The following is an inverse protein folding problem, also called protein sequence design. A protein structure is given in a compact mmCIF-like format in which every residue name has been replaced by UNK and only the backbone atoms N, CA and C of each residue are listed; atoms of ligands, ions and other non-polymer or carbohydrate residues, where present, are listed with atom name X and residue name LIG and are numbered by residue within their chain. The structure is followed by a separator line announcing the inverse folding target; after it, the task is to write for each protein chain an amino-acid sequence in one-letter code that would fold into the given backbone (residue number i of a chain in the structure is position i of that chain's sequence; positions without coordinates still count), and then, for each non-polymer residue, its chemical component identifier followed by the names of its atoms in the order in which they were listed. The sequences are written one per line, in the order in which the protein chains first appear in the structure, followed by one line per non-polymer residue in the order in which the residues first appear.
data_IF_101188879154
#
_entry.id   IF_101188879154
#
_cell.length_a   1.000
_cell.length_b   1.000
_cell.length_c   1.000
_cell.angle_alpha   90.00
_cell.angle_beta   90.00
_cell.angle_gamma   90.00
#
_symmetry.space_group_name_H-M   'P 1'
#
loop_
_entity.id
_entity.type
_entity.pdbx_description
1 polymer ?
#
# COMPACT_ATOMS: atom_id res chain seq x y z
N UNK A 1 48.80 -18.45 -58.81
CA UNK A 1 49.66 -18.45 -57.63
C UNK A 1 47.90 -18.27 -56.60
N UNK A 2 48.28 -19.36 -55.37
CA UNK A 2 46.92 -19.56 -54.85
C UNK A 2 47.62 -18.85 -53.08
N UNK A 3 47.25 -18.30 -52.47
CA UNK A 3 48.19 -17.58 -51.00
C UNK A 3 47.01 -19.23 -50.33
N UNK A 4 48.53 -19.64 -49.38
CA UNK A 4 47.78 -21.08 -48.39
C UNK A 4 47.91 -19.64 -46.86
N UNK A 5 46.70 -19.93 -46.46
CA UNK A 5 46.34 -19.37 -45.17
C UNK A 5 46.58 -20.51 -44.02
N UNK A 6 47.41 -20.41 -42.82
CA UNK A 6 47.28 -21.01 -41.71
C UNK A 6 46.86 -20.32 -40.50
N UNK A 7 45.90 -21.37 -39.90
CA UNK A 7 45.49 -20.69 -38.61
C UNK A 7 46.17 -20.25 -37.56
N UNK A 8 46.28 -19.11 -36.52
CA UNK A 8 46.72 -18.73 -35.30
C UNK A 8 47.30 -20.23 -34.88
N UNK A 9 48.22 -20.27 -33.92
CA UNK A 9 48.70 -20.84 -33.06
C UNK A 9 47.41 -20.23 -31.74
N UNK A 10 47.25 -21.34 -30.80
CA UNK A 10 46.84 -20.76 -29.46
C UNK A 10 47.70 -20.22 -28.93
N UNK A 11 46.64 -19.33 -27.50
CA UNK A 11 47.12 -18.23 -27.30
C UNK A 11 47.41 -17.16 -28.00
N UNK A 12 47.29 -16.93 -29.45
CA UNK A 12 47.04 -15.89 -30.43
C UNK A 12 45.94 -16.14 -31.38
N UNK A 13 45.74 -14.57 -31.98
CA UNK A 13 44.67 -14.11 -33.12
C UNK A 13 44.85 -13.15 -34.01
N UNK A 14 43.91 -13.40 -35.03
CA UNK A 14 44.15 -12.39 -36.25
C UNK A 14 42.95 -11.76 -36.65
N UNK A 15 42.21 -10.77 -35.61
CA UNK A 15 40.40 -10.53 -36.38
C UNK A 15 40.58 -9.62 -37.88
N UNK A 16 41.72 -9.58 -38.76
CA UNK A 16 41.56 -9.11 -39.91
C UNK A 16 42.76 -9.75 -41.18
N UNK A 17 42.02 -9.67 -42.50
CA UNK A 17 42.76 -10.41 -43.05
C UNK A 17 44.07 -9.20 -43.00
N UNK A 18 45.17 -10.35 -43.56
CA UNK A 18 46.49 -9.87 -43.46
C UNK A 18 47.24 -10.64 -44.66
N UNK A 19 48.40 -10.14 -46.06
CA UNK A 19 48.75 -10.94 -46.45
C UNK A 19 50.29 -11.41 -45.90
N UNK A 20 50.49 -10.81 -44.10
CA UNK A 20 51.86 -11.19 -43.68
C UNK A 20 50.91 -12.43 -42.50
N UNK A 21 52.08 -13.63 -42.59
CA UNK A 21 52.03 -14.38 -41.39
C UNK A 21 51.94 -14.03 -39.69
N UNK A 22 50.85 -12.67 -39.34
CA UNK A 22 51.05 -11.53 -38.61
C UNK A 22 49.49 -12.41 -37.40
N UNK A 23 50.40 -13.05 -36.14
CA UNK A 23 48.81 -13.51 -35.05
C UNK A 23 49.25 -12.36 -33.83
N UNK A 24 48.23 -11.46 -33.40
CA UNK A 24 48.21 -11.12 -31.71
C UNK A 24 48.66 -11.69 -30.66
N UNK A 25 49.14 -11.68 -29.80
CA UNK A 25 48.86 -12.31 -28.59
C UNK A 25 47.55 -12.11 -27.88
N UNK A 26 46.31 -12.92 -26.99
CA UNK A 26 45.18 -12.85 -26.89
C UNK A 26 45.27 -11.88 -25.42
N UNK A 27 44.57 -11.06 -25.37
CA UNK A 27 44.55 -10.16 -23.70
C UNK A 27 44.47 -11.67 -22.78
N UNK A 28 44.73 -11.67 -21.60
CA UNK A 28 44.44 -12.39 -20.85
C UNK A 28 43.67 -11.19 -19.91
N UNK A 29 42.45 -11.68 -19.09
CA UNK A 29 41.50 -11.48 -18.41
C UNK A 29 41.94 -11.70 -16.34
N UNK A 30 42.92 -12.77 -16.78
CA UNK A 30 43.79 -13.15 -15.43
C UNK A 30 44.29 -12.31 -14.99
N UNK A 31 44.07 -12.25 -13.32
CA UNK A 31 45.04 -11.25 -12.32
C UNK A 31 44.60 -10.58 -11.15
N UNK A 32 44.36 -9.85 -10.39
CA UNK A 32 44.39 -8.94 -9.26
C UNK A 32 43.34 -7.77 -9.49
N UNK A 33 42.30 -7.75 -10.73
CA UNK A 33 41.37 -6.58 -11.07
C UNK A 33 40.33 -6.95 -10.45
N UNK A 34 39.71 -8.23 -10.54
CA UNK A 34 38.20 -8.67 -10.42
C UNK A 34 37.54 -8.79 -11.58
N UNK A 35 38.41 -9.40 -12.51
CA UNK A 35 37.84 -9.26 -14.15
C UNK A 35 37.68 -11.12 -14.35
N UNK A 36 36.57 -11.49 -14.97
CA UNK A 36 36.44 -12.51 -15.99
C UNK A 36 36.44 -12.74 -17.46
N UNK A 37 36.97 -13.43 -18.44
CA UNK A 37 36.42 -13.84 -19.58
C UNK A 37 35.04 -13.94 -19.80
N UNK A 38 34.28 -12.27 -20.27
CA UNK A 38 33.47 -12.95 -20.77
C UNK A 38 33.11 -13.37 -22.04
N UNK A 39 34.50 -13.63 -22.96
CA UNK A 39 34.62 -13.68 -24.13
C UNK A 39 36.20 -14.72 -24.05
N UNK A 40 36.15 -15.68 -24.39
CA UNK A 40 37.24 -16.57 -24.15
C UNK A 40 38.58 -15.87 -25.93
N UNK A 41 39.24 -15.88 -26.26
CA UNK A 41 40.01 -15.99 -27.01
C UNK A 41 39.98 -16.63 -28.39
N UNK A 42 39.87 -16.52 -29.41
CA UNK A 42 39.72 -17.33 -30.43
C UNK A 42 40.84 -17.36 -31.77
N UNK A 43 41.22 -18.35 -32.79
CA UNK A 43 42.27 -17.90 -33.38
C UNK A 43 41.77 -16.67 -34.43
N UNK A 44 41.10 -16.24 -34.53
CA UNK A 44 39.99 -15.11 -35.22
C UNK A 44 39.90 -14.20 -34.45
N UNK A 45 39.65 -13.86 -32.96
CA UNK A 45 39.20 -13.16 -32.29
C UNK A 45 39.72 -12.77 -31.14
N UNK A 46 40.31 -11.61 -30.60
CA UNK A 46 40.59 -11.44 -29.29
C UNK A 46 39.69 -11.62 -27.97
N UNK A 47 40.34 -12.12 -27.14
CA UNK A 47 39.57 -12.35 -25.32
C UNK A 47 38.38 -10.82 -24.97
N UNK A 48 37.68 -11.24 -24.80
CA UNK A 48 36.83 -10.03 -24.14
C UNK A 48 36.57 -10.01 -22.67
N UNK A 49 37.16 -9.19 -21.81
CA UNK A 49 37.08 -9.12 -20.51
C UNK A 49 35.55 -8.30 -19.59
N UNK A 50 35.65 -9.07 -18.73
CA UNK A 50 34.04 -8.35 -18.24
C UNK A 50 34.31 -8.07 -16.80
N UNK A 51 33.89 -7.45 -15.55
CA UNK A 51 34.01 -7.43 -13.70
C UNK A 51 32.91 -8.63 -13.30
N UNK A 52 33.52 -9.19 -12.39
CA UNK A 52 32.64 -10.08 -11.91
C UNK A 52 31.82 -9.51 -10.82
N UNK A 53 30.71 -10.19 -10.69
CA UNK A 53 29.19 -9.49 -10.25
C UNK A 53 29.56 -8.27 -8.82
N UNK A 54 28.85 -7.14 -8.62
CA UNK A 54 29.32 -5.97 -8.30
C UNK A 54 30.32 -4.91 -8.72
N UNK A 55 30.86 -5.16 -9.67
CA UNK A 55 32.17 -4.51 -10.09
C UNK A 55 31.44 -3.86 -11.77
N UNK A 56 32.43 -2.65 -11.77
CA UNK A 56 31.85 -2.17 -13.62
C UNK A 56 33.12 -1.94 -14.16
N UNK A 57 33.12 -1.83 -15.56
CA UNK A 57 34.39 -1.14 -15.67
C UNK A 57 34.95 -0.08 -15.95
N UNK A 58 36.06 0.54 -16.30
CA UNK A 58 36.03 1.59 -15.79
C UNK A 58 36.25 2.47 -18.08
N UNK A 59 36.61 1.44 -18.51
CA UNK A 59 36.23 1.56 -20.03
C UNK A 59 35.82 0.56 -20.67
N UNK A 60 36.14 0.87 -22.26
CA UNK A 60 35.38 -0.09 -23.32
C UNK A 60 36.41 -1.03 -22.97
N UNK A 61 37.90 -1.17 -22.87
CA UNK A 61 38.37 -2.48 -22.82
C UNK A 61 38.32 -2.76 -21.40
N UNK A 62 37.81 -2.50 -20.22
CA UNK A 62 37.57 -3.05 -19.54
C UNK A 62 38.79 -3.00 -18.52
N UNK A 63 39.63 -1.71 -18.93
CA UNK A 63 41.16 -2.04 -18.01
C UNK A 63 41.28 -2.17 -16.61
N UNK A 64 40.41 -1.44 -15.89
CA UNK A 64 39.96 -1.69 -14.53
C UNK A 64 38.53 -2.00 -14.03
N UNK A 65 37.91 -2.68 -12.97
CA UNK A 65 37.04 -2.87 -12.75
C UNK A 65 36.92 -1.82 -11.27
N UNK A 66 36.07 -1.05 -11.26
CA UNK A 66 35.11 -0.15 -10.16
C UNK A 66 34.21 -0.83 -9.47
N UNK A 67 33.82 -0.57 -7.96
CA UNK A 67 33.03 -0.97 -7.44
C UNK A 67 31.40 -0.61 -7.65
N UNK A 68 30.44 -1.36 -7.67
CA UNK A 68 28.91 -0.87 -8.22
C UNK A 68 28.40 -0.42 -6.97
N UNK A 69 28.22 1.15 -6.73
CA UNK A 69 27.92 1.38 -5.79
C UNK A 69 26.07 2.06 -5.57
N UNK A 70 25.65 1.63 -6.74
CA UNK A 70 23.89 1.41 -6.64
C UNK A 70 23.20 0.71 -5.41
N UNK A 71 22.39 0.86 -5.29
CA UNK A 71 21.95 0.18 -4.21
C UNK A 71 20.24 -0.64 -4.51
N UNK A 72 19.91 -1.59 -3.92
CA UNK A 72 19.11 -2.43 -4.29
C UNK A 72 17.85 -2.04 -4.58
N UNK A 73 17.47 -1.79 -6.16
CA UNK A 73 16.47 -1.65 -6.76
C UNK A 73 16.64 -0.42 -7.44
N UNK A 74 17.72 0.21 -7.48
CA UNK A 74 18.61 0.62 -8.89
C UNK A 74 19.79 0.22 -9.70
N UNK A 75 19.72 0.75 -10.89
CA UNK A 75 20.44 0.21 -12.23
C UNK A 75 21.80 1.13 -12.38
N UNK A 76 23.09 0.81 -12.38
CA UNK A 76 24.13 1.73 -13.10
C UNK A 76 23.92 1.98 -14.19
N UNK A 77 23.47 3.78 -14.37
CA UNK A 77 23.49 3.94 -16.15
C UNK A 77 24.98 4.51 -16.33
N UNK A 78 25.38 4.17 -17.58
CA UNK A 78 26.80 4.38 -18.07
C UNK A 78 26.68 5.82 -18.80
N UNK A 79 27.67 6.14 -18.96
CA UNK A 79 27.77 7.79 -19.55
C UNK A 79 29.30 8.02 -19.83
N UNK A 80 29.88 8.29 -20.69
CA UNK A 80 31.41 8.33 -21.18
C UNK A 80 32.28 9.90 -20.82
N UNK A 81 33.01 9.65 -19.98
CA UNK A 81 33.62 11.40 -19.74
C UNK A 81 34.91 11.64 -20.71
N UNK A 82 35.08 13.03 -20.74
CA UNK A 82 35.83 13.48 -21.70
C UNK A 82 37.26 12.94 -21.27
N UNK A 83 37.83 11.92 -22.31
CA UNK A 83 39.04 10.33 -22.09
C UNK A 83 38.29 9.18 -21.92
N UNK A 84 37.70 8.92 -22.66
CA UNK A 84 37.08 7.78 -22.90
C UNK A 84 37.01 6.66 -21.74
N UNK A 85 36.59 7.14 -20.29
CA UNK A 85 36.63 6.87 -19.35
C UNK A 85 34.88 6.72 -18.57
N UNK A 86 34.22 5.48 -18.22
CA UNK A 86 33.28 5.52 -17.98
C UNK A 86 32.56 6.25 -16.40
N UNK A 87 31.44 7.01 -16.63
CA UNK A 87 30.89 7.23 -15.43
C UNK A 87 29.71 6.65 -14.97
N UNK A 88 28.94 6.42 -13.56
CA UNK A 88 28.26 5.28 -13.58
C UNK A 88 27.36 6.41 -12.44
N UNK A 89 26.29 6.89 -12.56
CA UNK A 89 25.03 7.28 -11.96
C UNK A 89 24.16 5.95 -11.95
N UNK A 90 23.56 6.00 -10.61
CA UNK A 90 22.75 5.42 -10.16
C UNK A 90 21.17 5.75 -10.47
N UNK A 91 20.39 5.02 -11.05
CA UNK A 91 18.72 5.46 -11.97
C UNK A 91 18.04 3.98 -10.91
N UNK A 92 16.58 4.57 -10.30
CA UNK A 92 15.45 3.65 -10.14
C UNK A 92 15.84 2.36 -11.83
N UNK A 93 15.73 1.33 -10.78
CA UNK A 93 15.64 0.42 -12.27
C UNK A 93 13.77 0.05 -12.84
N UNK A 94 13.09 -0.06 -11.84
CA UNK A 94 11.71 0.10 -12.57
C UNK A 94 11.32 1.43 -12.36
N UNK A 95 9.90 2.32 -13.33
CA UNK A 95 9.11 3.25 -13.47
C UNK A 95 8.70 3.45 -11.91
N UNK A 96 7.90 4.62 -11.77
CA UNK A 96 7.27 4.86 -10.41
C UNK A 96 6.00 3.99 -10.32
N UNK A 97 5.76 3.59 -9.21
CA UNK A 97 4.74 2.62 -8.78
C UNK A 97 4.95 1.10 -9.13
N UNK A 98 6.24 0.80 -9.14
CA UNK A 98 6.50 -0.46 -9.52
C UNK A 98 8.11 -0.58 -8.66
N UNK A 99 8.07 -2.36 -8.00
CA UNK A 99 9.39 -2.39 -8.17
C UNK A 99 10.12 -3.96 -8.63
N UNK A 100 11.77 -4.09 -8.37
CA UNK A 100 12.40 -4.61 -8.86
C UNK A 100 12.17 -5.79 -7.81
N UNK A 101 11.45 -6.93 -8.81
CA UNK A 101 11.65 -8.19 -8.47
C UNK A 101 13.16 -9.34 -8.81
N UNK A 102 13.70 -8.97 -7.90
CA UNK A 102 15.74 -8.99 -8.19
C UNK A 102 15.82 -10.37 -8.30
N UNK A 103 14.61 -11.27 -8.36
CA UNK A 103 14.91 -12.81 -8.31
C UNK A 103 14.66 -13.19 -10.12
N UNK A 104 13.35 -12.72 -10.04
CA UNK A 104 13.34 -12.86 -11.93
C UNK A 104 13.67 -11.93 -12.62
N UNK A 105 14.30 -10.33 -12.01
CA UNK A 105 14.89 -9.11 -12.86
C UNK A 105 13.96 -8.67 -13.30
N UNK A 106 12.28 -8.72 -12.83
CA UNK A 106 11.34 -7.92 -13.63
C UNK A 106 10.74 -7.08 -12.68
N UNK A 107 10.19 -5.73 -13.34
CA UNK A 107 9.48 -4.65 -12.56
C UNK A 107 7.93 -5.28 -12.26
N UNK A 108 7.31 -5.05 -10.99
CA UNK A 108 6.36 -5.32 -10.62
C UNK A 108 5.44 -4.08 -10.35
N UNK A 109 4.32 -4.02 -10.42
CA UNK A 109 3.19 -3.12 -9.81
C UNK A 109 3.12 -3.32 -8.72
N UNK A 110 3.57 -1.83 -7.69
CA UNK A 110 3.44 -1.67 -6.29
C UNK A 110 2.04 -1.53 -6.07
N UNK A 111 1.37 -2.29 -4.94
CA UNK A 111 0.17 -2.23 -4.66
C UNK A 111 0.23 -0.95 -3.87
N UNK A 112 -1.08 -0.17 -4.28
CA UNK A 112 -1.61 1.17 -3.27
C UNK A 112 -2.51 0.89 -2.26
N UNK A 113 -2.53 0.53 -1.20
CA UNK A 113 -3.35 0.25 -0.01
C UNK A 113 -4.40 0.94 0.03
N UNK A 114 -4.32 2.21 -0.10
CA UNK A 114 -5.27 3.38 0.11
C UNK A 114 -6.41 2.91 -0.93
N UNK A 115 -6.21 2.65 -2.60
CA UNK A 115 -6.98 2.82 -3.55
C UNK A 115 -7.78 1.51 -3.26
N UNK A 116 -7.25 0.02 -2.19
CA UNK A 116 -8.31 -0.96 -1.99
C UNK A 116 -9.09 -0.35 -0.40
N UNK A 117 -9.01 0.80 0.08
CA UNK A 117 -9.66 1.18 1.57
C UNK A 117 -8.53 0.56 2.61
N UNK A 118 -7.48 -0.25 2.67
CA UNK A 118 -6.92 -0.27 3.48
C UNK A 118 -5.42 0.87 3.80
N UNK A 119 -5.39 0.28 5.04
CA UNK A 119 -3.93 0.87 5.46
C UNK A 119 -2.78 0.20 5.03
N UNK A 120 -1.48 0.92 5.06
CA UNK A 120 0.08 0.18 4.91
C UNK A 120 0.07 -0.01 6.43
N UNK A 121 0.29 -1.79 6.13
CA UNK A 121 1.22 -1.91 7.20
C UNK A 121 2.47 -2.20 7.12
N UNK A 122 3.11 -2.44 5.79
CA UNK A 122 4.56 -2.10 5.67
C UNK A 122 4.56 -1.70 4.29
N UNK A 123 4.87 -0.29 4.13
CA UNK A 123 5.12 0.30 2.57
C UNK A 123 5.89 -0.09 1.96
N UNK A 124 5.71 -0.09 0.75
CA UNK A 124 6.41 -0.83 -0.37
C UNK A 124 7.81 0.02 -1.14
N UNK A 125 8.62 -0.47 -1.45
CA UNK A 125 9.56 0.72 -2.16
C UNK A 125 9.69 0.03 -3.61
N UNK A 126 11.49 0.56 -3.71
CA UNK A 126 12.20 0.25 -5.20
C UNK A 126 12.29 -1.43 -5.24
N UNK A 127 12.08 -2.15 -4.18
CA UNK A 127 12.72 -3.78 -4.14
C UNK A 127 11.39 -4.46 -3.67
N UNK A 128 10.19 -3.73 -3.17
CA UNK A 128 9.13 -5.03 -3.05
C UNK A 128 7.72 -4.18 -2.42
N UNK A 129 6.49 -4.98 -2.62
CA UNK A 129 5.38 -4.61 -2.75
C UNK A 129 4.94 -4.22 -1.36
N UNK A 130 3.87 -2.96 -1.27
CA UNK A 130 3.11 -2.56 0.16
C UNK A 130 2.16 -3.77 0.83
N UNK A 131 2.41 -4.15 1.56
CA UNK A 131 1.57 -5.14 2.66
C UNK A 131 0.60 -4.35 3.10
N UNK A 132 -0.82 -4.42 2.90
CA UNK A 132 -1.69 -3.90 3.44
C UNK A 132 -2.34 -4.47 4.86
N UNK A 133 -3.44 -3.48 5.85
CA UNK A 133 -3.85 -4.34 6.54
C UNK A 133 -4.90 -3.69 6.86
N UNK A 134 -6.37 -4.95 7.06
CA UNK A 134 -7.77 -4.02 6.98
C UNK A 134 -7.63 -3.51 8.55
N UNK A 135 -7.18 -3.67 9.86
CA UNK A 135 -7.31 -3.58 11.31
C UNK A 135 -6.40 -2.17 11.40
N UNK A 136 -5.20 -1.58 10.89
CA UNK A 136 -5.19 -0.27 10.76
C UNK A 136 -5.71 0.45 10.41
N UNK A 137 -6.48 0.21 9.15
CA UNK A 137 -7.27 1.40 9.02
C UNK A 137 -8.50 2.08 9.62
N UNK A 138 -8.71 1.07 10.85
CA UNK A 138 -10.15 1.09 11.73
C UNK A 138 -9.81 1.31 12.87
N UNK A 139 -8.62 1.03 13.70
CA UNK A 139 -7.87 1.42 15.10
C UNK A 139 -7.96 2.45 15.76
N UNK A 140 -8.46 3.67 14.61
CA UNK A 140 -8.97 4.92 15.28
C UNK A 140 -10.59 5.02 15.59
N UNK A 141 -11.18 4.77 14.63
CA UNK A 141 -12.74 4.90 14.80
C UNK A 141 -13.18 3.63 15.68
N UNK A 142 -12.67 2.14 15.44
CA UNK A 142 -13.18 1.29 15.95
C UNK A 142 -13.36 1.32 17.76
N UNK A 143 -12.22 2.00 18.33
CA UNK A 143 -11.62 2.42 20.02
C UNK A 143 -12.71 3.55 20.30
N UNK A 144 -13.16 4.73 19.01
CA UNK A 144 -13.92 5.35 19.31
C UNK A 144 -15.02 5.25 19.92
N UNK A 145 -15.76 4.41 18.64
CA UNK A 145 -17.23 3.97 18.61
C UNK A 145 -17.18 3.00 20.27
N UNK A 146 -16.33 1.71 20.63
CA UNK A 146 -16.36 1.33 21.43
C UNK A 146 -16.29 1.74 22.94
N UNK A 147 -15.74 2.97 22.87
CA UNK A 147 -15.22 4.08 24.35
C UNK A 147 -17.10 4.94 24.48
N UNK A 148 -17.56 4.83 23.32
CA UNK A 148 -18.07 5.86 23.06
C UNK A 148 -19.98 5.18 23.64
N UNK A 149 -20.22 3.96 23.24
CA UNK A 149 -20.98 2.87 23.52
C UNK A 149 -20.81 2.70 25.04
N UNK A 150 -19.32 2.29 25.72
CA UNK A 150 -19.04 2.03 26.89
C UNK A 150 -19.48 3.09 27.69
N UNK A 151 -19.46 4.12 27.57
CA UNK A 151 -19.89 5.26 28.20
C UNK A 151 -21.13 5.58 28.22
N UNK A 152 -22.02 5.34 27.25
CA UNK A 152 -23.49 5.59 27.52
C UNK A 152 -23.75 4.65 28.13
N UNK A 153 -23.56 3.33 28.22
CA UNK A 153 -24.22 2.38 29.12
C UNK A 153 -23.85 2.43 30.80
N UNK A 154 -22.24 2.82 30.97
CA UNK A 154 -21.62 3.05 32.39
C UNK A 154 -23.21 4.22 32.77
N UNK A 155 -23.13 5.69 32.14
CA UNK A 155 -23.80 6.43 32.37
C UNK A 155 -25.26 6.38 32.74
N UNK A 156 -26.40 5.30 32.04
CA UNK A 156 -27.32 4.60 32.06
C UNK A 156 -27.34 3.81 33.32
N UNK A 157 -26.40 3.10 33.16
CA UNK A 157 -26.60 2.18 34.86
C UNK A 157 -26.81 2.93 36.25
N UNK A 158 -25.68 4.36 35.77
CA UNK A 158 -25.58 5.00 36.93
C UNK A 158 -26.79 5.47 37.08
N UNK A 159 -27.35 6.04 36.40
CA UNK A 159 -28.76 6.89 36.54
C UNK A 159 -30.13 6.10 37.39
N UNK A 160 -30.11 4.84 36.97
CA UNK A 160 -31.01 3.44 37.30
C UNK A 160 -30.45 3.14 38.55
N UNK A 161 -29.24 3.05 39.07
CA UNK A 161 -28.82 2.84 40.44
C UNK A 161 -29.18 4.20 41.51
N UNK A 162 -28.59 5.21 41.17
CA UNK A 162 -29.41 6.18 41.58
C UNK A 162 -30.84 6.19 41.98
N UNK A 163 -31.40 6.08 40.90
CA UNK A 163 -33.13 6.33 40.77
C UNK A 163 -33.84 5.54 41.92
N UNK A 164 -33.15 3.80 41.84
CA UNK A 164 -33.74 2.73 42.27
C UNK A 164 -33.64 3.12 43.59
N UNK A 165 -32.20 3.89 43.93
CA UNK A 165 -32.06 3.82 45.69
C UNK A 165 -32.79 5.20 45.85
N UNK A 166 -32.75 6.49 44.90
CA UNK A 166 -33.68 7.39 45.26
C UNK A 166 -35.21 7.15 45.83
N UNK A 167 -35.66 6.37 44.89
CA UNK A 167 -36.90 5.21 44.98
C UNK A 167 -37.08 4.82 46.38
N UNK A 168 -36.42 3.66 46.61
CA UNK A 168 -35.69 3.34 48.11
C UNK A 168 -36.11 4.15 48.97
N UNK A 169 -35.11 5.44 49.30
CA UNK A 169 -35.65 5.98 49.97
C UNK A 169 -36.77 6.63 50.52
N UNK A 170 -37.01 7.23 49.29
CA UNK A 170 -38.43 7.96 49.68
C UNK A 170 -39.37 7.18 49.95
N UNK A 171 -39.25 5.80 49.79
CA UNK A 171 -40.20 4.44 50.14
C UNK A 171 -40.53 4.07 51.73
N UNK A 172 -38.56 4.17 52.11
CA UNK A 172 -38.26 4.21 53.55
C UNK A 172 -38.93 5.25 54.28
N UNK A 173 -39.25 6.25 54.00
CA UNK A 173 -39.20 7.59 54.54
C UNK A 173 -41.03 7.74 54.61
N UNK A 174 -41.34 7.32 53.42
CA UNK A 174 -42.80 7.28 53.06
C UNK A 174 -43.37 6.03 54.50
N UNK A 175 -43.00 5.14 54.87
CA UNK A 175 -43.28 4.12 55.77
C UNK A 175 -43.02 4.37 57.18
N UNK A 176 -42.05 5.34 57.43
CA UNK A 176 -41.45 6.22 59.04
C UNK A 176 -42.99 6.83 59.15
N UNK A 177 -43.29 7.78 58.05
CA UNK A 177 -44.03 8.41 58.73
C UNK A 177 -46.04 8.50 58.78
N UNK A 178 -45.92 7.11 59.14
CA UNK A 178 -47.45 6.83 58.59
C UNK A 178 -47.95 5.74 60.43
N UNK A 179 -47.39 6.42 61.29
CA UNK A 179 -48.15 5.71 62.33
C UNK A 179 -49.79 6.19 62.55
N UNK A 180 -50.37 4.92 61.86
CA UNK A 180 -52.02 4.17 62.39
C UNK A 180 -52.99 5.67 62.66
N UNK A 181 -53.79 6.06 61.74
CA UNK A 181 -55.01 7.17 61.95
C UNK A 181 -56.25 6.08 61.47
N UNK A 182 -56.54 5.31 62.59
CA UNK A 182 -57.60 4.64 62.44
C UNK A 182 -58.90 5.62 61.76
N UNK A 183 -59.45 5.49 60.85
CA UNK A 183 -61.39 5.11 60.19
C UNK A 183 -61.63 5.86 61.12
N UNK A 184 -62.80 7.01 60.60
CA UNK A 184 -64.23 6.95 60.82
C UNK A 184 -64.69 8.75 60.19
N UNK A 185 -65.74 8.31 59.40
CA UNK A 185 -66.70 9.31 59.07
C UNK A 185 -66.48 10.45 57.90
N UNK A 186 -67.32 10.98 57.16
CA UNK A 186 -68.40 10.39 56.45
C UNK A 186 -68.53 11.50 55.16
N UNK A 187 -69.63 10.64 54.52
CA UNK A 187 -70.28 10.64 52.89
C UNK A 187 -70.61 12.09 52.71
N UNK A 188 -71.04 12.05 50.98
CA UNK A 188 -71.93 12.98 50.00
C UNK A 188 -70.76 13.55 49.00
N UNK A 189 -71.66 13.76 48.10
CA UNK A 189 -72.54 13.41 46.52
C UNK A 189 -71.82 14.09 45.78
N UNK A 190 -72.37 14.23 44.44
CA UNK A 190 -72.20 14.30 43.01
C UNK A 190 -71.69 15.23 42.35
N UNK A 191 -71.07 15.45 41.37
CA UNK A 191 -72.15 15.74 39.69
C UNK A 191 -70.79 16.10 38.51
N UNK A 192 -72.27 15.37 37.74
CA UNK A 192 -71.57 15.33 36.51
C UNK A 192 -71.48 16.43 35.29
N UNK A 193 -70.71 16.87 34.25
CA UNK A 193 -71.03 16.93 33.15
C UNK A 193 -70.31 18.29 32.74
N UNK A 194 -69.45 18.77 31.51
CA UNK A 194 -69.84 19.45 30.16
C UNK A 194 -68.43 20.22 29.64
N UNK A 195 -68.44 20.44 28.42
CA UNK A 195 -67.27 21.24 28.00
C UNK A 195 -68.05 22.64 27.35
N UNK A 196 -67.27 23.61 27.42
CA UNK A 196 -67.41 24.92 26.47
C UNK A 196 -66.08 24.80 25.50
N UNK A 197 -66.74 24.98 24.33
CA UNK A 197 -65.80 25.63 23.17
C UNK A 197 -66.18 26.71 22.44
N UNK A 198 -65.15 27.26 21.42
CA UNK A 198 -65.23 28.21 20.42
C UNK A 198 -64.32 29.42 20.32
N UNK A 199 -64.28 30.06 19.31
CA UNK A 199 -64.09 29.73 17.73
C UNK A 199 -63.72 30.59 16.86
N UNK A 200 -62.90 30.12 15.95
CA UNK A 200 -62.94 31.07 14.46
C UNK A 200 -62.48 30.14 13.36
N UNK A 201 -62.76 29.54 12.24
CA UNK A 201 -63.04 29.85 11.01
C UNK A 201 -61.92 30.12 9.94
N UNK A 202 -62.10 29.41 8.86
CA UNK A 202 -63.15 28.57 7.88
C UNK A 202 -61.68 28.36 6.54
N UNK A 203 -62.48 27.03 6.33
CA UNK A 203 -62.42 26.40 4.46
C UNK A 203 -61.21 25.92 4.19
N UNK A 204 -61.01 25.07 3.62
CA UNK A 204 -61.68 23.75 2.76
C UNK A 204 -60.25 24.17 1.41
N UNK A 205 -59.91 23.20 0.89
CA UNK A 205 -59.93 22.22 -0.26
C UNK A 205 -59.82 20.78 -0.28
N UNK A 206 -60.48 19.81 -0.19
CA UNK A 206 -60.79 18.89 -1.22
C UNK A 206 -59.63 18.64 -2.21
N UNK A 207 -59.22 17.28 -2.57
CA UNK A 207 -59.97 16.54 -2.87
C UNK A 207 -58.99 15.19 -3.27
N UNK A 208 -58.64 14.08 -2.30
CA UNK A 208 -59.49 12.70 -3.24
C UNK A 208 -58.89 12.70 -4.55
N UNK A 209 -57.53 11.56 -4.94
CA UNK A 209 -57.92 10.40 -5.33
C UNK A 209 -57.21 9.08 -5.85
N UNK A 210 -57.00 8.04 -5.17
CA UNK A 210 -56.68 6.59 -6.14
C UNK A 210 -55.72 6.81 -6.58
N UNK A 211 -54.98 5.33 -6.60
CA UNK A 211 -54.69 4.22 -7.81
C UNK A 211 -53.15 4.38 -8.71
N UNK A 212 -52.40 3.46 -8.53
CA UNK A 212 -51.84 2.92 -9.86
C UNK A 212 -50.73 2.95 -10.12
N UNK A 213 -49.77 2.07 -9.99
CA UNK A 213 -48.68 1.60 -10.87
C UNK A 213 -47.88 1.66 -11.43
N UNK A 214 -46.27 1.01 -11.33
CA UNK A 214 -45.41 0.50 -12.62
C UNK A 214 -44.21 1.27 -12.28
N UNK A 215 -43.04 0.44 -12.13
CA UNK A 215 -42.09 0.17 -12.76
C UNK A 215 -41.06 1.12 -13.00
N UNK A 216 -39.81 1.23 -12.69
CA UNK A 216 -38.88 0.96 -13.70
C UNK A 216 -37.55 1.01 -13.20
N UNK A 217 -36.84 0.41 -14.28
CA UNK A 217 -35.20 -0.09 -13.79
C UNK A 217 -34.34 1.41 -14.09
N UNK A 218 -33.00 1.19 -14.44
CA UNK A 218 -32.22 1.61 -14.91
C UNK A 218 -31.00 0.50 -14.42
N UNK A 219 -30.02 0.11 -15.49
CA UNK A 219 -30.06 0.59 -16.80
C UNK A 219 -28.23 0.59 -16.81
N UNK A 220 -27.64 -0.54 -17.21
CA UNK A 220 -25.87 -0.34 -17.41
C UNK A 220 -25.97 -0.38 -19.10
N UNK A 221 -24.69 0.29 -18.81
CA UNK A 221 -24.15 0.93 -20.46
C UNK A 221 -22.82 0.58 -20.25
N UNK A 222 -22.77 -0.59 -21.83
CA UNK A 222 -21.54 -0.82 -22.09
C UNK A 222 -21.06 0.84 -22.98
#
# INVERSE_FOLDING_TARGET
MKTVCVPCVEGKFSDKYSIFDRCNECRSCHGKDKKEYAENCTRTTDAKCSCHSGFLCSDNVCSTCVENKCVAGERPIQTVSTGGKYLYDCKPACPAHEYLDVKMDICKPRIQCSALGLAELFPGNKTHNSVCDVYAATGGDSIRVILSIGFVLLSLSLVLFLSSVCIKNLRKHRTKNNPVLAVSANTCDFHLSKEESGLQLIIQDENKDSNGFSNLHPGSTL
#
